data_IF_851254848939
#
_entry.id   IF_851254848939
#
_cell.length_a   1.000
_cell.length_b   1.000
_cell.length_c   1.000
_cell.angle_alpha   90.00
_cell.angle_beta   90.00
_cell.angle_gamma   90.00
#
_symmetry.space_group_name_H-M   'P 1'
#
loop_
_entity.id
_entity.type
_entity.pdbx_description
1 polymer ?
#
# COMPACT_ATOMS: atom_id res chain seq x y z
N UNK A 1 10.35 31.08 -17.60
CA UNK A 1 11.37 29.95 -17.22
C UNK A 1 10.20 28.83 -17.42
N UNK A 2 10.75 27.29 -18.08
CA UNK A 2 10.07 26.51 -18.43
C UNK A 2 10.37 25.05 -17.53
N UNK A 3 9.43 24.03 -17.13
CA UNK A 3 10.08 23.47 -16.53
C UNK A 3 10.36 21.98 -16.43
N UNK A 4 11.51 21.31 -16.18
CA UNK A 4 11.94 20.16 -16.92
C UNK A 4 11.75 19.01 -16.59
N UNK A 5 10.43 18.73 -15.84
CA UNK A 5 10.18 17.83 -15.13
C UNK A 5 8.58 17.91 -14.31
N UNK A 6 8.05 17.05 -14.21
CA UNK A 6 6.70 17.16 -13.03
C UNK A 6 6.97 15.98 -12.36
N UNK A 7 6.77 15.80 -11.13
CA UNK A 7 6.91 15.37 -10.28
C UNK A 7 4.77 15.06 -9.94
N UNK A 8 4.93 13.82 -9.61
CA UNK A 8 3.57 13.23 -8.96
C UNK A 8 3.75 12.71 -7.93
N UNK A 9 2.84 12.81 -7.10
CA UNK A 9 2.58 11.55 -5.97
C UNK A 9 1.70 10.81 -6.29
N UNK A 10 1.06 9.46 -6.06
CA UNK A 10 0.23 8.14 -6.33
C UNK A 10 -1.13 8.64 -6.05
N UNK A 11 -1.59 8.31 -4.12
CA UNK A 11 -2.95 8.83 -3.55
C UNK A 11 -3.05 9.90 -3.33
N UNK A 12 -4.71 10.03 -3.94
CA UNK A 12 -4.92 11.22 -3.86
C UNK A 12 -4.60 12.16 -5.41
N UNK A 13 -3.61 11.63 -5.78
CA UNK A 13 -2.95 12.45 -7.33
C UNK A 13 -3.23 11.50 -8.13
N UNK A 14 -2.94 10.65 -8.76
CA UNK A 14 -2.73 9.84 -9.79
C UNK A 14 -4.03 8.94 -9.60
N UNK A 15 -4.20 8.02 -8.50
CA UNK A 15 -5.20 7.32 -7.72
C UNK A 15 -6.04 8.03 -6.87
N UNK A 16 -7.37 7.28 -6.70
CA UNK A 16 -8.30 7.88 -6.10
C UNK A 16 -7.54 7.42 -4.48
N UNK A 17 -7.86 8.14 -3.22
CA UNK A 17 -7.29 7.81 -2.16
C UNK A 17 -8.15 6.86 -1.65
N UNK A 18 -7.56 5.63 -1.15
CA UNK A 18 -8.64 4.37 -0.14
C UNK A 18 -9.29 4.66 0.67
N UNK A 19 -10.93 3.81 0.42
CA UNK A 19 -11.81 4.36 1.36
C UNK A 19 -11.34 3.75 2.58
N UNK A 20 -11.56 4.12 3.44
CA UNK A 20 -11.27 4.33 5.15
C UNK A 20 -12.17 3.04 5.94
N UNK A 21 -13.16 2.54 5.02
CA UNK A 21 -14.06 1.45 5.15
C UNK A 21 -13.22 0.10 4.80
N UNK A 22 -13.34 0.28 3.47
CA UNK A 22 -12.40 -0.71 2.80
C UNK A 22 -11.18 -1.35 3.67
N UNK A 23 -10.31 -0.18 4.11
CA UNK A 23 -9.14 -0.23 4.55
C UNK A 23 -9.61 -1.17 5.95
N UNK A 24 -10.23 -0.62 6.86
CA UNK A 24 -10.54 -1.46 8.06
C UNK A 24 -10.87 -2.48 7.80
N UNK A 25 -12.23 -2.92 6.60
CA UNK A 25 -12.27 -4.36 6.78
C UNK A 25 -11.31 -5.43 6.57
N UNK A 26 -10.74 -5.07 5.48
CA UNK A 26 -9.12 -5.33 4.90
C UNK A 26 -8.17 -5.92 6.23
N UNK A 27 -7.99 -5.05 7.40
CA UNK A 27 -7.73 -5.27 8.33
C UNK A 27 -7.98 -6.04 9.30
N UNK A 28 -9.76 -6.11 9.04
CA UNK A 28 -10.34 -7.28 10.05
C UNK A 28 -10.30 -8.63 9.88
N UNK A 29 -10.40 -8.49 8.33
CA UNK A 29 -10.25 -9.96 8.01
C UNK A 29 -8.73 -10.50 7.88
N UNK A 30 -7.60 -9.70 8.06
CA UNK A 30 -6.08 -9.94 8.06
C UNK A 30 -6.25 -10.44 9.51
N UNK A 31 -6.67 -10.00 10.22
CA UNK A 31 -6.68 -10.49 12.07
C UNK A 31 -7.38 -11.50 12.31
N UNK A 32 -8.44 -11.49 11.72
CA UNK A 32 -9.18 -12.94 11.94
C UNK A 32 -8.58 -14.00 11.47
N UNK A 33 -7.81 -14.03 10.51
CA UNK A 33 -7.33 -14.88 9.45
C UNK A 33 -5.96 -15.46 10.45
N UNK A 34 -5.62 -14.54 11.02
CA UNK A 34 -4.22 -14.47 12.15
C UNK A 34 -4.66 -15.07 13.28
N UNK A 35 -5.92 -15.10 13.69
CA UNK A 35 -6.29 -15.23 14.82
C UNK A 35 -5.50 -14.46 16.17
N UNK A 36 -5.68 -12.53 15.45
CA UNK A 36 -4.88 -12.18 16.24
C UNK A 36 -6.33 -11.04 16.52
N UNK A 37 -6.08 -10.49 18.22
CA UNK A 37 -7.01 -9.03 18.61
C UNK A 37 -7.01 -8.29 17.41
N UNK A 38 -8.05 -7.63 17.02
CA UNK A 38 -8.36 -6.82 16.34
C UNK A 38 -7.67 -5.36 16.14
N UNK A 39 -7.64 -4.80 17.53
CA UNK A 39 -7.11 -3.55 17.51
C UNK A 39 -5.59 -3.41 17.89
N UNK A 40 -4.85 -4.79 18.08
CA UNK A 40 -3.76 -4.71 18.60
C UNK A 40 -2.87 -5.02 17.53
N UNK A 41 -3.49 -5.61 16.22
CA UNK A 41 -2.66 -6.16 14.98
C UNK A 41 -2.98 -4.62 14.17
N UNK A 42 -4.05 -4.40 14.08
CA UNK A 42 -4.36 -2.63 13.59
C UNK A 42 -3.00 -2.01 14.17
N UNK A 43 -3.32 -1.64 15.32
CA UNK A 43 -1.94 -0.83 15.88
C UNK A 43 -0.60 -0.91 15.11
N UNK A 44 0.03 -2.42 15.35
CA UNK A 44 1.15 -2.72 15.28
C UNK A 44 1.51 -2.66 13.76
N UNK A 45 0.24 -2.60 12.95
CA UNK A 45 0.52 -2.89 11.17
C UNK A 45 0.20 -1.53 10.86
N UNK A 46 -0.25 -0.36 11.67
CA UNK A 46 -0.37 1.08 11.21
C UNK A 46 0.73 1.27 11.81
N UNK A 47 1.70 0.96 12.78
CA UNK A 47 3.24 1.46 13.43
C UNK A 47 4.14 1.42 12.71
N UNK A 48 3.93 0.24 11.59
CA UNK A 48 4.85 -0.31 10.96
C UNK A 48 5.06 0.43 9.47
N UNK A 49 4.04 1.72 9.26
CA UNK A 49 4.29 2.25 8.18
C UNK A 49 5.48 2.69 7.91
N UNK A 50 6.06 3.60 8.69
CA UNK A 50 7.29 4.31 8.42
C UNK A 50 8.81 2.98 8.38
N UNK A 51 8.71 1.57 8.65
CA UNK A 51 9.82 1.12 8.51
C UNK A 51 9.15 0.57 7.14
N UNK A 52 8.03 -0.01 6.95
CA UNK A 52 7.58 -0.01 5.15
C UNK A 52 8.06 0.93 4.07
N UNK A 53 7.78 2.64 4.36
CA UNK A 53 8.60 3.11 3.29
C UNK A 53 9.72 3.64 3.37
N UNK A 54 10.71 3.25 4.27
CA UNK A 54 11.72 3.09 4.00
C UNK A 54 12.61 2.22 3.66
N UNK A 55 11.26 0.53 3.53
CA UNK A 55 12.35 -0.38 2.84
C UNK A 55 12.67 -1.38 3.92
N UNK A 56 13.21 -1.19 5.21
CA UNK A 56 13.22 -1.81 5.97
C UNK A 56 12.09 -3.28 6.04
N UNK A 57 11.01 -3.31 6.33
CA UNK A 57 10.32 -4.20 5.78
C UNK A 57 9.64 -4.27 4.20
N UNK A 58 10.56 -6.01 3.46
CA UNK A 58 10.46 -5.72 2.24
C UNK A 58 9.14 -6.43 1.63
N UNK A 59 8.22 -6.99 2.05
CA UNK A 59 7.07 -7.74 1.50
C UNK A 59 6.35 -7.32 3.13
N UNK A 60 4.89 -7.61 2.81
CA UNK A 60 3.55 -7.53 3.12
C UNK A 60 3.92 -8.74 4.04
N UNK A 61 3.79 -10.02 3.43
CA UNK A 61 4.12 -11.12 4.64
C UNK A 61 5.43 -10.62 6.21
N UNK A 62 6.14 -10.19 5.27
CA UNK A 62 7.22 -9.84 6.19
C UNK A 62 6.85 -8.63 7.55
N UNK A 63 6.08 -7.68 7.25
CA UNK A 63 5.70 -6.70 7.77
C UNK A 63 4.15 -7.37 8.88
N UNK A 64 3.71 -8.17 8.62
CA UNK A 64 2.74 -8.98 9.23
C UNK A 64 3.05 -9.90 10.26
N UNK A 65 4.30 -10.54 10.09
CA UNK A 65 5.23 -11.77 10.69
C UNK A 65 5.64 -10.78 11.85
N UNK A 66 6.31 -9.33 11.32
CA UNK A 66 6.74 -8.80 12.36
C UNK A 66 5.37 -8.45 13.08
N UNK A 67 4.25 -8.01 12.75
CA UNK A 67 3.81 -7.53 13.47
C UNK A 67 2.85 -8.75 14.50
N UNK A 68 2.66 -9.19 14.11
CA UNK A 68 1.94 -10.59 14.83
C UNK A 68 3.32 -10.74 16.09
N UNK A 69 4.24 -11.19 15.61
CA UNK A 69 5.52 -10.74 16.91
C UNK A 69 5.55 -10.30 17.99
N UNK A 70 5.54 -8.72 17.32
CA UNK A 70 4.99 -7.42 18.63
C UNK A 70 3.81 -7.68 19.47
N UNK A 71 3.02 -8.31 19.03
CA UNK A 71 1.74 -8.95 20.07
C UNK A 71 1.77 -10.26 20.68
N UNK A 72 2.69 -10.80 20.15
CA UNK A 72 2.95 -12.46 21.07
C UNK A 72 2.62 -13.57 20.26
N UNK A 73 2.01 -13.12 18.54
CA UNK A 73 1.79 -14.26 17.95
C UNK A 73 2.72 -14.97 17.19
N UNK A 74 2.74 -15.98 16.74
CA UNK A 74 3.28 -16.69 15.88
C UNK A 74 2.86 -17.15 14.71
N UNK A 75 1.63 -17.28 13.48
CA UNK A 75 0.83 -17.94 12.75
C UNK A 75 1.60 -18.56 11.82
N UNK A 76 1.56 -19.71 11.42
CA UNK A 76 2.11 -20.04 10.21
C UNK A 76 2.12 -19.74 8.77
N UNK A 77 3.17 -19.77 7.69
CA UNK A 77 3.28 -19.35 6.70
C UNK A 77 2.30 -19.34 6.05
N UNK A 78 1.00 -20.02 6.12
CA UNK A 78 -0.61 -20.33 5.21
C UNK A 78 -1.20 -18.87 5.69
N UNK A 79 -1.49 -19.05 7.32
CA UNK A 79 -2.18 -18.36 7.75
C UNK A 79 -1.42 -16.17 6.66
N UNK A 80 -0.33 -16.14 7.29
CA UNK A 80 0.40 -15.07 6.64
C UNK A 80 0.45 -14.57 5.34
N UNK A 81 0.48 -15.63 4.74
CA UNK A 81 0.15 -15.18 2.92
C UNK A 81 -1.22 -15.35 2.49
N UNK A 82 -2.03 -16.07 3.05
CA UNK A 82 -3.89 -15.27 2.98
C UNK A 82 -4.00 -14.02 3.68
N UNK A 83 -3.29 -13.80 5.05
CA UNK A 83 -3.69 -12.15 5.22
C UNK A 83 -2.77 -11.18 4.32
N UNK A 84 -1.70 -11.76 3.69
CA UNK A 84 -0.89 -10.77 2.92
C UNK A 84 -2.04 -10.74 1.09
N UNK A 85 -2.71 -11.49 0.94
CA UNK A 85 -3.02 -11.73 -0.09
C UNK A 85 -4.67 -10.40 -0.35
N UNK A 86 -5.00 -10.49 0.87
CA UNK A 86 -6.54 -9.70 0.85
C UNK A 86 -5.65 -8.15 1.11
N UNK A 87 -4.28 -7.97 1.26
CA UNK A 87 -3.63 -6.81 1.02
C UNK A 87 -3.45 -6.05 -0.57
N UNK A 88 -2.66 -6.95 -1.02
CA UNK A 88 -2.35 -7.16 -2.46
C UNK A 88 -3.49 -6.83 -2.92
N UNK A 89 -4.50 -7.50 -2.83
CA UNK A 89 -5.99 -8.17 -3.84
C UNK A 89 -6.65 -6.45 -3.65
N UNK A 90 -6.38 -5.34 -2.05
CA UNK A 90 -7.17 -4.34 -1.81
C UNK A 90 -6.09 -3.22 -2.11
N UNK A 91 -4.96 -3.48 -2.65
CA UNK A 91 -4.28 -2.63 -3.24
C UNK A 91 -3.74 -2.26 -4.88
N UNK A 92 -4.25 -3.78 -5.33
CA UNK A 92 -4.80 -3.38 -6.56
C UNK A 92 -6.24 -2.96 -7.05
N UNK A 93 -7.00 -3.14 -5.88
CA UNK A 93 -8.24 -2.76 -7.02
C UNK A 93 -8.22 -0.67 -6.28
N UNK A 94 -7.06 -0.69 -5.41
CA UNK A 94 -7.33 0.82 -5.11
C UNK A 94 -6.04 1.72 -6.38
N UNK A 95 -4.98 1.08 -6.93
CA UNK A 95 -4.52 1.99 -8.05
C UNK A 95 -5.02 1.43 -9.28
N UNK A 96 -6.16 2.14 -9.25
CA UNK A 96 -6.93 2.50 -10.69
C UNK A 96 -7.37 3.76 -10.57
N UNK A 97 -6.27 4.64 -11.89
CA UNK A 97 -6.27 5.33 -12.59
C UNK A 97 -8.03 6.17 -13.00
N UNK A 98 -8.24 7.29 -12.78
CA UNK A 98 -9.45 7.74 -13.73
C UNK A 98 -9.07 7.94 -15.49
N UNK A 99 -9.62 8.12 -16.11
CA UNK A 99 -8.98 8.20 -17.74
C UNK A 99 -8.62 9.77 -17.96
N UNK A 100 -8.96 10.80 -17.31
CA UNK A 100 -8.41 12.22 -17.10
C UNK A 100 -7.07 12.40 -16.86
N UNK A 101 -6.24 12.05 -15.61
CA UNK A 101 -5.54 11.15 -15.25
C UNK A 101 -4.56 10.60 -16.07
N UNK A 102 -5.08 9.74 -16.98
CA UNK A 102 -4.07 9.02 -17.93
C UNK A 102 -3.67 10.03 -19.49
N UNK A 103 -4.70 11.15 -19.69
CA UNK A 103 -4.55 11.77 -20.78
C UNK A 103 -4.02 13.17 -20.46
N UNK A 104 -3.58 13.11 -19.08
CA UNK A 104 -3.34 14.24 -18.66
C UNK A 104 -1.23 13.87 -18.65
N UNK A 105 -1.48 12.88 -17.93
CA UNK A 105 -0.06 12.12 -18.11
C UNK A 105 0.52 12.02 -19.45
N UNK A 106 -0.31 11.91 -20.24
CA UNK A 106 -0.23 11.26 -21.90
C UNK A 106 0.40 12.85 -22.50
N UNK A 107 -0.47 14.25 -22.05
CA UNK A 107 -0.68 15.19 -22.97
C UNK A 107 1.09 16.03 -22.41
N UNK A 108 1.30 15.97 -21.08
CA UNK A 108 2.58 16.20 -20.44
C UNK A 108 3.76 15.43 -21.20
N UNK A 109 3.64 14.10 -21.01
CA UNK A 109 4.34 13.39 -22.48
C UNK A 109 5.07 14.22 -23.88
N UNK A 110 3.82 14.56 -24.35
CA UNK A 110 3.73 14.92 -25.58
C UNK A 110 4.35 16.61 -25.81
N UNK A 111 4.33 16.74 -24.74
CA UNK A 111 4.54 18.62 -24.45
C UNK A 111 6.32 18.70 -24.23
N UNK A 112 7.01 17.18 -23.81
CA UNK A 112 8.03 17.33 -23.73
C UNK A 112 9.03 17.20 -22.44
N UNK A 113 7.65 17.09 -21.68
CA UNK A 113 8.11 16.87 -19.98
C UNK A 113 8.65 15.97 -19.51
N UNK A 114 9.49 15.19 -18.57
CA UNK A 114 10.17 14.08 -18.33
C UNK A 114 9.24 13.92 -17.07
N UNK A 115 8.46 12.78 -16.74
CA UNK A 115 7.37 12.34 -15.44
C UNK A 115 8.09 11.59 -14.45
N UNK A 116 7.81 12.07 -13.25
CA UNK A 116 8.19 10.81 -12.22
C UNK A 116 7.16 11.01 -10.95
N UNK A 117 7.30 9.71 -10.22
CA UNK A 117 6.46 9.88 -9.38
C UNK A 117 7.24 9.50 -8.16
N UNK A 118 6.68 9.93 -7.22
CA UNK A 118 7.98 9.89 -5.43
C UNK A 118 6.25 9.72 -4.62
N UNK A 119 6.40 8.63 -3.76
CA UNK A 119 5.32 8.79 -2.89
C UNK A 119 5.65 7.55 -2.05
N UNK A 120 5.17 7.91 -0.52
CA UNK A 120 5.43 7.21 0.56
C UNK A 120 4.06 5.90 0.06
N UNK A 121 4.87 5.08 0.27
CA UNK A 121 4.06 3.65 -0.07
C UNK A 121 4.90 2.23 0.86
N UNK A 122 4.32 1.30 1.15
CA UNK A 122 4.55 0.23 1.32
C UNK A 122 4.67 -0.69 0.25
N UNK A 123 5.74 -1.99 0.04
CA UNK A 123 6.39 -3.01 -0.36
C UNK A 123 5.54 -3.57 -1.35
N UNK A 124 4.23 -3.56 -1.02
CA UNK A 124 2.99 -3.97 -2.20
C UNK A 124 2.89 -3.22 -3.30
N UNK A 125 2.84 -2.03 -3.58
CA UNK A 125 2.51 -1.28 -4.31
C UNK A 125 3.61 -1.11 -5.20
N UNK A 126 4.59 -1.39 -5.06
CA UNK A 126 5.68 -0.95 -6.53
C UNK A 126 5.99 -2.64 -6.88
N UNK A 127 5.18 -3.85 -6.59
CA UNK A 127 5.57 -5.04 -7.11
C UNK A 127 4.66 -5.43 -7.75
N UNK A 128 3.30 -4.56 -7.66
CA UNK A 128 1.75 -4.33 -8.99
C UNK A 128 1.56 -3.42 -9.92
#
# INVERSE_FOLDING_TARGET
>A
MKFKAVIFDLFGTLVDNFSKKEHDKVHALMAETLSAPYEAFRHAFGSSFSDRCIGKLRSTEETIAVCCAQIGLSPDDCKINTAAQYRYDFTMRTLKSKVEVLLTLQNLKNDGYKIGLITNCGPEVPLL
#
